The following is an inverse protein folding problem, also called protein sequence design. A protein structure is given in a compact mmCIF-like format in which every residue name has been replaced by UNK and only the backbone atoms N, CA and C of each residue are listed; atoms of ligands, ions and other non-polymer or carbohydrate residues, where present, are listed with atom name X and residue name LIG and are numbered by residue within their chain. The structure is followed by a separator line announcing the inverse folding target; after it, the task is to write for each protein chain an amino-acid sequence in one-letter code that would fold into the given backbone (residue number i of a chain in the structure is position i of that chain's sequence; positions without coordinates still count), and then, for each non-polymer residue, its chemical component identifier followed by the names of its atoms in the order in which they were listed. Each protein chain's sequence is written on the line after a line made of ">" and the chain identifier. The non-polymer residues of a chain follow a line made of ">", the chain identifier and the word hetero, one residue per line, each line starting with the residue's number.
data_IF_485247120777
#
_entry.id   IF_485247120777
#
_cell.length_a   1.000
_cell.length_b   1.000
_cell.length_c   1.000
_cell.angle_alpha   90.00
_cell.angle_beta   90.00
_cell.angle_gamma   90.00
#
_symmetry.space_group_name_H-M   'P 1'
#
loop_
_entity.id
_entity.type
_entity.pdbx_description
1 polymer ?
#
# COMPACT_ATOMS: atom_id res chain seq x y z
N UNK A 1 -53.40 37.96 -26.73
CA UNK A 1 -52.19 38.25 -25.77
C UNK A 1 -51.81 37.01 -25.45
N UNK A 2 -50.40 36.79 -24.99
CA UNK A 2 -49.44 35.45 -24.16
C UNK A 2 -50.36 34.28 -24.77
N UNK A 3 -48.99 33.75 -24.85
CA UNK A 3 -49.01 31.65 -25.10
C UNK A 3 -47.97 31.69 -23.66
N UNK A 4 -47.81 30.37 -23.10
CA UNK A 4 -47.26 29.62 -22.29
C UNK A 4 -47.34 28.11 -22.68
N UNK A 5 -47.31 27.48 -23.26
CA UNK A 5 -46.33 26.22 -23.25
C UNK A 5 -46.24 25.46 -21.82
N UNK A 6 -46.57 23.92 -21.84
CA UNK A 6 -46.35 23.28 -20.73
C UNK A 6 -45.69 21.96 -21.27
N UNK A 7 -44.61 22.35 -21.60
CA UNK A 7 -43.30 21.31 -21.75
C UNK A 7 -43.57 20.35 -20.46
N UNK A 8 -43.95 19.13 -20.78
CA UNK A 8 -43.38 18.16 -19.38
C UNK A 8 -42.04 16.98 -20.05
N UNK A 9 -41.31 17.53 -19.54
CA UNK A 9 -40.05 16.60 -20.15
C UNK A 9 -40.05 15.29 -19.26
N UNK A 10 -39.40 14.76 -20.58
CA UNK A 10 -39.20 13.16 -19.68
C UNK A 10 -38.04 13.35 -18.79
N UNK A 11 -38.39 11.93 -18.21
CA UNK A 11 -37.75 11.36 -17.06
C UNK A 11 -36.41 11.38 -17.80
N UNK A 12 -34.93 11.45 -16.69
CA UNK A 12 -33.98 10.55 -16.76
C UNK A 12 -34.44 9.88 -15.67
N UNK A 13 -34.40 8.58 -15.76
CA UNK A 13 -34.33 7.60 -14.84
C UNK A 13 -33.01 7.24 -15.10
N UNK A 14 -31.89 7.98 -13.80
CA UNK A 14 -30.19 7.74 -13.86
C UNK A 14 -29.58 8.09 -12.82
N UNK A 15 -30.26 7.22 -11.50
CA UNK A 15 -29.65 7.66 -10.73
C UNK A 15 -28.11 6.70 -10.47
N UNK A 16 -27.01 7.08 -10.66
CA UNK A 16 -25.69 6.39 -10.77
C UNK A 16 -25.23 5.12 -9.63
N UNK A 17 -26.37 4.02 -10.41
CA UNK A 17 -25.98 2.87 -9.41
C UNK A 17 -24.47 2.45 -9.77
N UNK A 18 -23.86 2.56 -8.53
CA UNK A 18 -22.44 2.18 -8.68
C UNK A 18 -21.67 2.22 -7.23
N UNK A 19 -22.10 2.27 -6.17
CA UNK A 19 -21.33 1.49 -5.62
C UNK A 19 -20.84 0.24 -6.38
N UNK A 20 -19.32 0.65 -7.18
CA UNK A 20 -19.21 -0.49 -7.62
C UNK A 20 -18.73 -1.86 -6.84
N UNK A 21 -19.87 -3.03 -6.62
CA UNK A 21 -19.35 -3.69 -5.76
C UNK A 21 -18.11 -4.56 -5.72
N UNK A 22 -17.12 -3.87 -4.74
CA UNK A 22 -15.52 -4.44 -4.74
C UNK A 22 -15.51 -5.55 -5.02
N UNK A 23 -14.93 -6.00 -6.06
CA UNK A 23 -15.08 -7.53 -6.07
C UNK A 23 -14.25 -8.27 -5.05
N UNK A 24 -14.90 -9.40 -4.49
CA UNK A 24 -14.31 -10.20 -3.36
C UNK A 24 -13.00 -10.43 -4.06
N UNK A 25 -12.04 -10.49 -2.93
CA UNK A 25 -10.98 -11.01 -2.63
C UNK A 25 -10.63 -12.36 -3.38
N UNK A 26 -10.12 -12.97 -4.07
CA UNK A 26 -10.07 -14.12 -4.65
C UNK A 26 -9.35 -15.13 -3.33
N UNK A 27 -8.39 -14.52 -2.53
CA UNK A 27 -7.89 -15.66 -1.34
C UNK A 27 -8.35 -14.38 -0.15
N UNK A 28 -9.59 -14.82 0.76
CA UNK A 28 -9.87 -13.75 1.72
C UNK A 28 -9.01 -13.43 2.91
N UNK A 29 -8.51 -15.18 2.83
CA UNK A 29 -6.93 -15.97 3.72
C UNK A 29 -6.04 -14.86 3.66
N UNK A 30 -5.71 -14.72 2.46
CA UNK A 30 -4.29 -14.05 2.08
C UNK A 30 -4.36 -12.12 2.64
N UNK A 31 -6.16 -12.41 1.74
CA UNK A 31 -6.12 -10.64 2.56
C UNK A 31 -6.34 -10.54 4.11
N UNK A 32 -6.47 -11.50 5.29
CA UNK A 32 -6.49 -11.49 6.34
C UNK A 32 -5.13 -11.29 6.68
N UNK A 33 -4.34 -11.85 6.30
CA UNK A 33 -2.64 -12.10 6.88
C UNK A 33 -2.12 -10.92 6.41
N UNK A 34 -2.19 -9.56 5.28
CA UNK A 34 -1.83 -8.97 4.96
C UNK A 34 -2.25 -7.77 5.69
N UNK A 35 -3.50 -8.11 5.77
CA UNK A 35 -4.22 -7.10 6.73
C UNK A 35 -3.49 -7.29 8.06
N UNK A 36 -3.61 -7.88 8.32
CA UNK A 36 -3.07 -7.90 10.13
C UNK A 36 -1.16 -7.77 10.07
N UNK A 37 -0.90 -8.35 8.77
CA UNK A 37 0.89 -7.44 8.37
C UNK A 37 1.08 -5.81 8.23
N UNK A 38 0.01 -5.40 8.31
CA UNK A 38 -0.27 -3.97 7.74
C UNK A 38 -0.81 -3.40 9.74
N UNK A 39 -1.37 -4.05 9.98
CA UNK A 39 -1.83 -3.72 11.57
C UNK A 39 -0.49 -3.84 12.40
N UNK A 40 0.23 -5.05 12.28
CA UNK A 40 1.31 -5.07 13.38
C UNK A 40 2.55 -3.79 12.83
N UNK A 41 2.67 -3.92 11.15
CA UNK A 41 3.77 -2.58 10.74
C UNK A 41 3.18 -1.28 11.94
N UNK A 42 1.94 -0.74 11.53
CA UNK A 42 1.03 0.42 11.82
C UNK A 42 1.55 0.76 13.36
N UNK A 43 1.34 0.10 14.00
CA UNK A 43 1.38 -0.40 15.20
C UNK A 43 3.25 -0.46 15.94
N UNK A 44 3.77 -1.47 15.49
CA UNK A 44 5.46 -1.06 15.43
C UNK A 44 5.72 0.68 15.79
N UNK A 45 5.24 1.16 14.59
CA UNK A 45 5.72 2.42 14.11
C UNK A 45 5.02 3.49 15.65
N UNK A 46 3.57 3.54 15.63
CA UNK A 46 3.89 3.98 16.52
C UNK A 46 3.53 3.55 18.17
N UNK A 47 4.39 2.93 18.49
CA UNK A 47 5.56 2.29 19.79
C UNK A 47 6.87 2.72 19.47
N UNK A 48 7.03 2.98 18.26
CA UNK A 48 8.68 3.57 18.04
C UNK A 48 8.58 5.11 18.12
N UNK A 49 7.52 5.51 17.49
CA UNK A 49 6.92 7.21 17.73
C UNK A 49 6.51 7.91 19.13
N UNK A 50 5.99 6.69 20.22
CA UNK A 50 5.99 7.08 21.68
C UNK A 50 7.04 6.94 22.39
N UNK A 51 7.68 5.86 22.33
CA UNK A 51 8.76 5.60 22.96
C UNK A 51 10.22 6.59 22.77
N UNK A 52 10.23 7.33 21.43
CA UNK A 52 11.22 8.03 20.72
C UNK A 52 10.57 9.59 20.43
N UNK A 53 10.54 10.17 21.09
CA UNK A 53 9.69 11.69 21.28
C UNK A 53 11.13 12.37 19.98
N UNK A 54 10.50 13.12 19.10
CA UNK A 54 11.50 14.05 18.77
C UNK A 54 12.39 14.90 19.15
N UNK A 55 12.06 15.72 20.35
CA UNK A 55 13.05 16.36 21.23
C UNK A 55 14.39 15.67 21.69
N UNK A 56 13.73 14.05 22.71
CA UNK A 56 14.73 13.17 22.70
C UNK A 56 15.82 12.85 21.52
N UNK A 57 15.44 12.70 20.21
CA UNK A 57 16.46 12.38 19.02
C UNK A 57 17.03 13.09 18.87
N UNK A 58 16.79 14.19 19.18
CA UNK A 58 17.69 15.66 18.56
C UNK A 58 18.34 15.71 19.69
N UNK A 59 18.55 15.87 20.90
CA UNK A 59 19.45 15.99 22.26
C UNK A 59 20.12 14.28 22.46
N UNK A 60 19.54 13.33 22.20
CA UNK A 60 20.61 11.80 22.60
C UNK A 60 20.63 11.46 21.35
N UNK A 61 22.09 11.27 21.35
CA UNK A 61 22.58 10.54 20.23
C UNK A 61 22.19 9.04 20.48
N UNK A 62 22.40 8.47 21.45
CA UNK A 62 22.17 7.32 22.30
C UNK A 62 20.96 6.43 21.72
N UNK A 63 19.65 7.81 22.40
CA UNK A 63 17.99 7.46 21.52
C UNK A 63 18.12 7.11 20.02
N UNK A 64 18.97 8.15 19.31
CA UNK A 64 19.13 8.41 18.02
C UNK A 64 19.67 6.83 17.44
N UNK A 65 20.68 6.26 18.09
CA UNK A 65 21.25 5.06 17.63
C UNK A 65 20.08 3.86 17.62
N UNK A 66 19.79 4.06 18.84
CA UNK A 66 18.47 2.99 19.40
C UNK A 66 17.54 2.90 18.71
N UNK A 67 16.76 4.12 18.47
CA UNK A 67 15.58 4.03 17.17
C UNK A 67 15.83 3.88 15.87
N UNK A 68 17.48 3.83 15.28
CA UNK A 68 17.60 3.69 14.31
C UNK A 68 17.62 2.22 14.22
N UNK A 69 18.22 1.75 14.89
CA UNK A 69 18.49 -0.09 15.00
C UNK A 69 16.83 -0.24 14.98
N UNK A 70 16.21 0.06 15.83
CA UNK A 70 14.32 -0.61 16.36
C UNK A 70 13.78 -0.50 14.51
N UNK A 71 14.05 0.33 14.35
CA UNK A 71 13.10 0.64 13.11
C UNK A 71 13.57 -0.56 11.80
N UNK A 72 15.09 -0.25 12.06
CA UNK A 72 15.36 -1.11 10.77
C UNK A 72 15.13 -2.74 11.17
N UNK A 73 14.98 -3.32 12.81
CA UNK A 73 14.07 -3.78 12.83
C UNK A 73 12.88 -4.36 12.28
N UNK A 74 11.85 -3.69 12.89
CA UNK A 74 10.71 -3.41 12.53
C UNK A 74 10.88 -3.72 10.98
N UNK A 75 11.46 -2.66 10.28
CA UNK A 75 11.30 -3.09 8.57
C UNK A 75 11.37 -4.33 8.21
N UNK A 76 12.77 -4.93 8.69
CA UNK A 76 13.28 -6.43 8.51
C UNK A 76 12.30 -7.35 8.75
N UNK A 77 11.77 -6.92 10.15
CA UNK A 77 10.34 -8.05 10.08
C UNK A 77 9.34 -8.16 9.33
N UNK A 78 8.72 -6.99 8.74
CA UNK A 78 7.88 -6.72 8.21
C UNK A 78 8.01 -7.04 6.40
N UNK A 79 9.63 -6.84 5.97
CA UNK A 79 10.12 -7.50 4.63
C UNK A 79 9.89 -9.01 4.33
N UNK A 80 10.40 -9.79 5.69
CA UNK A 80 10.33 -11.00 6.00
C UNK A 80 9.37 -11.37 5.86
N UNK A 81 7.99 -11.09 6.50
CA UNK A 81 6.83 -11.57 6.27
C UNK A 81 5.90 -11.32 5.14
N UNK A 82 6.35 -10.61 4.55
CA UNK A 82 5.52 -10.05 3.15
C UNK A 82 6.43 -10.76 2.48
N UNK A 83 7.65 -10.70 2.09
CA UNK A 83 8.66 -12.02 1.39
C UNK A 83 8.09 -13.63 1.21
N UNK A 84 7.84 -13.92 3.01
CA UNK A 84 7.00 -15.45 2.98
C UNK A 84 5.88 -15.13 2.35
N UNK A 85 4.96 -14.40 2.71
CA UNK A 85 3.38 -14.12 2.18
C UNK A 85 3.36 -14.43 0.49
N UNK A 86 4.45 -13.03 -0.38
CA UNK A 86 4.14 -13.25 -1.76
C UNK A 86 5.04 -14.51 -2.19
N UNK A 87 5.75 -15.35 -1.57
CA UNK A 87 6.19 -16.68 -1.71
C UNK A 87 5.29 -17.42 -1.79
N UNK A 88 4.48 -17.65 -0.88
CA UNK A 88 3.67 -18.63 -0.73
C UNK A 88 2.08 -18.50 -2.01
N UNK A 89 1.90 -17.18 -1.92
CA UNK A 89 0.55 -17.12 -2.46
C UNK A 89 0.38 -15.78 -3.38
N UNK A 90 1.49 -15.76 -3.92
CA UNK A 90 1.85 -14.88 -5.15
C UNK A 90 1.89 -12.93 -4.98
N UNK A 91 1.89 -12.73 -5.63
CA UNK A 91 2.11 -11.18 -5.85
C UNK A 91 0.54 -10.76 -5.45
N UNK A 92 0.36 -9.52 -4.62
CA UNK A 92 -0.94 -9.10 -3.82
C UNK A 92 -1.40 -8.40 -4.53
N UNK A 93 -2.12 -8.35 -5.54
CA UNK A 93 -2.88 -7.22 -6.48
C UNK A 93 -4.25 -7.50 -6.08
N UNK A 94 -5.01 -6.65 -6.74
CA UNK A 94 -6.42 -6.08 -6.37
C UNK A 94 -7.42 -7.29 -6.84
N UNK A 95 -6.64 -8.35 -7.35
CA UNK A 95 -7.97 -9.45 -7.87
C UNK A 95 -8.05 -10.38 -6.73
N UNK A 96 -6.39 -10.72 -5.99
CA UNK A 96 -6.09 -11.60 -5.09
C UNK A 96 -6.97 -10.94 -4.11
N UNK A 97 -6.07 -9.75 -3.67
CA UNK A 97 -6.57 -9.60 -1.89
C UNK A 97 -7.51 -8.36 -1.81
N UNK A 98 -7.71 -7.72 -3.26
CA UNK A 98 -8.56 -6.54 -3.10
C UNK A 98 -7.68 -4.89 -3.30
N UNK A 99 -8.47 -4.07 -3.61
CA UNK A 99 -7.23 -3.14 -4.29
C UNK A 99 -6.95 -1.94 -3.02
N UNK A 100 -7.92 -2.01 -2.18
CA UNK A 100 -7.48 -1.50 -0.66
C UNK A 100 -6.49 -2.32 -0.05
N UNK A 101 -6.40 -3.26 -0.07
CA UNK A 101 -5.35 -4.38 0.83
C UNK A 101 -3.93 -4.12 0.00
N UNK A 102 -4.53 -4.30 -1.07
CA UNK A 102 -3.10 -4.12 -2.53
C UNK A 102 -2.39 -2.90 -2.34
N UNK A 103 -3.37 -2.03 -2.56
CA UNK A 103 -2.51 -0.55 -2.04
C UNK A 103 -2.16 -0.48 -0.40
N UNK A 104 -2.65 -0.90 0.45
CA UNK A 104 -1.95 -1.11 1.73
C UNK A 104 -0.34 -1.62 1.96
N UNK A 105 -0.44 -2.89 1.60
CA UNK A 105 0.88 -3.46 1.25
C UNK A 105 1.69 -2.68 0.36
N UNK A 106 1.84 -2.05 -0.81
CA UNK A 106 2.60 -1.20 -1.15
C UNK A 106 3.05 -0.15 -0.31
N UNK A 107 2.32 0.61 0.25
CA UNK A 107 2.66 1.39 1.35
C UNK A 107 3.51 0.79 2.33
N UNK A 108 3.60 -0.55 2.68
CA UNK A 108 4.60 -1.44 3.09
C UNK A 108 5.98 -1.17 2.26
N UNK A 109 6.07 -1.86 1.11
CA UNK A 109 6.87 -2.25 0.40
C UNK A 109 7.87 -1.09 0.26
N UNK A 110 7.10 0.07 -0.19
CA UNK A 110 7.82 1.67 -0.10
C UNK A 110 8.77 2.09 0.77
N UNK A 111 8.96 1.06 2.02
CA UNK A 111 9.56 1.61 3.20
C UNK A 111 10.58 0.39 3.04
N UNK A 112 10.46 -0.68 2.42
CA UNK A 112 11.85 -2.01 2.23
C UNK A 112 13.21 -1.20 1.45
N UNK A 113 14.26 -1.16 1.92
CA UNK A 113 15.11 -0.96 1.33
C UNK A 113 16.32 -1.65 0.54
N UNK A 114 15.81 -2.89 0.78
CA UNK A 114 16.61 -4.03 0.07
C UNK A 114 16.36 -4.46 -0.96
N UNK A 115 17.91 -4.41 -1.79
CA UNK A 115 17.37 -4.27 -3.53
C UNK A 115 17.29 -5.53 -3.81
N UNK A 116 17.31 -6.52 -3.23
CA UNK A 116 16.66 -7.90 -3.89
C UNK A 116 14.85 -8.20 -4.06
N UNK A 117 14.62 -7.40 -2.52
CA UNK A 117 12.91 -7.40 -2.83
C UNK A 117 12.39 -6.61 -3.61
N UNK A 118 12.72 -5.05 -3.34
CA UNK A 118 12.63 -4.11 -4.39
C UNK A 118 12.51 -4.68 -6.24
N UNK A 119 13.99 -5.12 -6.27
CA UNK A 119 13.46 -5.83 -7.70
C UNK A 119 12.54 -6.91 -8.05
N UNK A 120 12.47 -7.75 -6.95
CA UNK A 120 11.73 -8.83 -7.11
C UNK A 120 9.92 -8.80 -7.46
N UNK A 121 9.42 -6.96 -6.13
CA UNK A 121 8.51 -6.24 -6.16
C UNK A 121 8.32 -5.05 -7.08
N UNK A 122 9.06 -4.94 -7.76
CA UNK A 122 8.91 -4.24 -8.99
C UNK A 122 8.37 -5.18 -9.99
N UNK A 123 8.95 -6.33 -10.46
CA UNK A 123 8.53 -7.13 -11.38
C UNK A 123 6.95 -7.45 -11.25
N UNK A 124 6.62 -7.63 -10.21
CA UNK A 124 5.21 -7.99 -9.48
C UNK A 124 4.46 -7.26 -9.85
N UNK A 125 4.57 -5.99 -9.38
CA UNK A 125 4.10 -4.51 -9.63
C UNK A 125 3.62 -4.38 -10.78
N UNK A 126 4.22 -4.59 -12.13
CA UNK A 126 4.83 -3.73 -13.53
C UNK A 126 3.45 -5.19 -13.83
N UNK A 127 3.53 -6.69 -13.61
CA UNK A 127 2.57 -7.46 -14.11
C UNK A 127 1.37 -6.79 -13.61
N UNK A 128 1.40 -6.56 -12.13
CA UNK A 128 -0.27 -6.35 -11.83
C UNK A 128 -0.63 -5.32 -12.81
N UNK A 129 -0.01 -4.43 -13.37
CA UNK A 129 -0.40 -3.37 -13.97
C UNK A 129 -0.80 -3.72 -15.40
N UNK A 130 0.04 -4.58 -16.04
CA UNK A 130 -0.23 -5.06 -16.97
C UNK A 130 -1.79 -5.68 -17.09
N UNK A 131 -2.30 -6.21 -16.05
CA UNK A 131 -3.51 -7.36 -16.12
C UNK A 131 -4.71 -5.72 -15.17
N UNK A 132 -4.47 -4.70 -15.32
CA UNK A 132 -5.00 -3.64 -14.58
C UNK A 132 -5.52 -4.11 -12.93
N UNK A 133 -4.13 -4.83 -12.41
CA UNK A 133 -4.82 -5.37 -10.81
C UNK A 133 -3.76 -4.34 -10.07
N UNK A 134 -3.36 -2.92 -10.59
CA UNK A 134 -2.80 -2.30 -9.99
C UNK A 134 -2.61 -0.91 -10.41
N UNK A 135 -2.99 0.00 -9.86
CA UNK A 135 -2.64 1.64 -10.02
C UNK A 135 -1.29 2.18 -10.59
N UNK A 136 -1.54 2.67 -11.95
CA UNK A 136 0.26 2.76 -12.92
C UNK A 136 0.84 4.00 -11.79
N UNK A 137 -0.02 4.66 -11.07
CA UNK A 137 0.98 5.57 -10.13
C UNK A 137 1.64 4.96 -9.17
N UNK A 138 1.26 3.75 -8.65
CA UNK A 138 1.56 3.46 -7.76
C UNK A 138 3.10 2.56 -8.07
N UNK A 139 2.66 2.00 -9.09
CA UNK A 139 3.97 1.35 -10.07
C UNK A 139 4.78 2.34 -10.18
N UNK A 140 4.56 3.52 -10.41
CA UNK A 140 5.58 4.52 -10.94
C UNK A 140 6.41 5.23 -9.82
N UNK A 141 5.63 5.51 -8.74
CA UNK A 141 5.66 5.77 -7.32
C UNK A 141 6.87 5.04 -6.77
N UNK A 142 6.82 3.38 -6.70
CA UNK A 142 7.63 2.74 -6.64
C UNK A 142 8.96 2.57 -7.14
N UNK A 143 8.67 2.94 -8.89
CA UNK A 143 10.14 2.87 -9.50
C UNK A 143 10.99 3.84 -9.22
N UNK A 144 10.24 5.43 -8.77
CA UNK A 144 11.08 6.48 -8.95
C UNK A 144 11.90 6.27 -7.36
N UNK A 145 10.80 6.06 -6.37
CA UNK A 145 11.86 5.34 -4.89
C UNK A 145 12.68 4.48 -5.24
N UNK A 146 12.34 3.55 -5.96
CA UNK A 146 13.44 2.77 -6.36
C UNK A 146 14.92 3.39 -6.79
N UNK A 147 14.19 3.43 -8.03
CA UNK A 147 15.82 5.01 -8.36
C UNK A 147 16.53 5.45 -7.52
N UNK A 148 15.92 6.37 -6.85
CA UNK A 148 16.62 7.18 -5.43
C UNK A 148 17.18 6.64 -4.32
N UNK A 149 16.60 5.74 -4.08
CA UNK A 149 17.80 4.71 -3.35
C UNK A 149 18.86 4.10 -3.46
N UNK A 150 18.87 3.80 -4.91
CA UNK A 150 19.72 3.17 -5.48
C UNK A 150 20.94 3.74 -6.19
N UNK A 151 20.38 5.65 -6.29
CA UNK A 151 21.19 6.05 -6.19
C UNK A 151 22.38 6.94 -5.25
N UNK A 152 21.85 6.53 -4.06
CA UNK A 152 22.54 6.71 -2.83
C UNK A 152 23.71 5.98 -2.40
N UNK A 153 23.87 4.67 -3.05
CA UNK A 153 24.80 3.85 -2.72
C UNK A 153 26.62 4.27 -2.88
#
# INVERSE_FOLDING_TARGET
>A
MCVLTGIAAAQPTGAPTEDAAAAAPANPAYRTQLLQLISDDAQARADLKRDYSPQRLQHDTVSLRAYAREVRMAQKQSQERLTDLIRRQGFPDAQAVGADTAHAVFLIAQRITEPGFRADFQRGIDAAVQREAYSHADQTLFADRSRALSAKR
#
